data_IF_542175676926
#
_entry.id   IF_542175676926
#
_cell.length_a   1.000
_cell.length_b   1.000
_cell.length_c   1.000
_cell.angle_alpha   90.00
_cell.angle_beta   90.00
_cell.angle_gamma   90.00
#
_symmetry.space_group_name_H-M   'P 1'
#
loop_
_entity.id
_entity.type
_entity.pdbx_description
1 polymer ?
#
# COMPACT_ATOMS: atom_id res chain seq x y z
N UNK A 1 -55.63 6.84 6.21
CA UNK A 1 -54.58 5.70 5.59
C UNK A 1 -53.15 6.46 4.84
N UNK A 2 -52.15 5.79 5.96
CA UNK A 2 -50.90 6.76 5.48
C UNK A 2 -50.20 5.77 4.73
N UNK A 3 -49.75 5.75 3.54
CA UNK A 3 -48.90 4.71 3.08
C UNK A 3 -47.10 4.74 3.12
N UNK A 4 -46.69 3.98 4.03
CA UNK A 4 -45.55 4.07 4.45
C UNK A 4 -44.76 3.43 3.09
N UNK A 5 -43.94 4.87 2.63
CA UNK A 5 -43.20 4.68 1.28
C UNK A 5 -41.75 4.22 1.77
N UNK A 6 -41.65 2.67 1.42
CA UNK A 6 -40.64 1.67 1.75
C UNK A 6 -39.77 2.20 0.54
N UNK A 7 -38.17 2.88 1.30
CA UNK A 7 -37.35 3.35 0.57
C UNK A 7 -36.51 2.49 -0.04
N UNK A 8 -36.43 3.03 -1.54
CA UNK A 8 -35.73 1.69 -2.60
C UNK A 8 -34.15 1.16 -1.85
N UNK A 9 -34.38 -0.39 -1.46
CA UNK A 9 -33.32 -0.91 -1.41
C UNK A 9 -32.01 -0.94 -2.77
N UNK A 10 -31.45 0.16 -1.72
CA UNK A 10 -30.45 0.24 -2.75
C UNK A 10 -29.27 -1.46 -3.07
N UNK A 11 -29.25 -1.31 -4.38
CA UNK A 11 -28.57 -2.36 -5.27
C UNK A 11 -27.72 -3.39 -4.50
N UNK A 12 -27.88 -4.48 -3.98
CA UNK A 12 -27.11 -5.46 -3.52
C UNK A 12 -26.67 -7.02 -4.81
N UNK A 13 -26.31 -6.02 -5.51
CA UNK A 13 -25.79 -7.17 -6.82
C UNK A 13 -24.20 -7.03 -6.82
N UNK A 14 -23.69 -8.16 -7.68
CA UNK A 14 -21.98 -7.82 -7.43
C UNK A 14 -21.47 -6.63 -8.02
N UNK A 15 -21.94 -5.46 -8.78
CA UNK A 15 -21.62 -4.35 -9.49
C UNK A 15 -21.21 -3.48 -7.90
N UNK A 16 -22.08 -3.52 -7.05
CA UNK A 16 -22.50 -2.93 -5.78
C UNK A 16 -21.45 -3.49 -4.68
N UNK A 17 -21.16 -4.45 -4.83
CA UNK A 17 -20.07 -5.39 -3.89
C UNK A 17 -18.49 -4.79 -4.32
N UNK A 18 -18.07 -4.90 -5.99
CA UNK A 18 -17.40 -4.42 -6.24
C UNK A 18 -16.74 -2.74 -5.99
N UNK A 19 -18.11 -2.04 -6.29
CA UNK A 19 -17.82 -0.27 -5.76
C UNK A 19 -17.64 -0.53 -4.41
N UNK A 20 -18.17 -1.46 -3.60
CA UNK A 20 -17.65 -0.46 -2.45
C UNK A 20 -16.60 -1.34 -2.09
N UNK A 21 -16.57 -2.60 -2.34
CA UNK A 21 -14.35 -2.84 -2.36
C UNK A 21 -13.91 -1.94 -2.70
N UNK A 22 -13.91 -1.52 -4.12
CA UNK A 22 -13.28 -0.58 -4.06
C UNK A 22 -13.27 0.80 -3.25
N UNK A 23 -14.03 1.35 -2.86
CA UNK A 23 -14.47 2.60 -1.99
C UNK A 23 -13.72 2.32 0.07
N UNK A 24 -13.84 1.20 -0.26
CA UNK A 24 -13.16 0.64 0.97
C UNK A 24 -11.33 0.60 0.95
N UNK A 25 -10.84 0.40 -0.05
CA UNK A 25 -9.50 -0.07 -0.48
C UNK A 25 -8.91 1.54 -0.64
N UNK A 26 -9.59 2.43 -1.36
CA UNK A 26 -9.53 4.13 -1.49
C UNK A 26 -9.36 4.39 0.06
N UNK A 27 -10.39 4.42 0.92
CA UNK A 27 -10.73 5.32 2.07
C UNK A 27 -9.36 4.69 2.77
N UNK A 28 -9.06 3.25 2.87
CA UNK A 28 -8.24 2.70 3.27
C UNK A 28 -6.67 3.32 3.27
N UNK A 29 -6.67 3.47 1.91
CA UNK A 29 -5.02 4.23 1.66
C UNK A 29 -5.26 5.84 2.28
N UNK A 30 -6.16 6.65 1.74
CA UNK A 30 -6.06 7.67 2.38
C UNK A 30 -6.02 7.73 3.89
N UNK A 31 -6.82 6.68 4.60
CA UNK A 31 -6.25 7.09 5.96
C UNK A 31 -5.14 7.12 6.93
N UNK A 32 -4.43 5.37 5.89
CA UNK A 32 -3.40 5.04 6.46
C UNK A 32 -2.43 5.95 6.17
N UNK A 33 -2.14 6.43 5.29
CA UNK A 33 -1.55 7.62 4.30
C UNK A 33 -1.91 8.91 5.29
N UNK A 34 -2.85 9.46 5.83
CA UNK A 34 -2.64 10.39 7.01
C UNK A 34 -1.96 10.02 8.65
N UNK A 35 -2.74 8.54 9.01
CA UNK A 35 -2.74 8.40 10.51
C UNK A 35 -2.25 7.53 10.86
N UNK A 36 -1.60 6.85 10.16
CA UNK A 36 -0.65 5.20 10.11
C UNK A 36 -2.01 4.23 10.04
N UNK A 37 -1.40 2.85 10.44
CA UNK A 37 -2.35 1.63 10.06
C UNK A 37 -2.59 1.64 11.23
N UNK A 38 -2.49 2.12 12.68
CA UNK A 38 -3.12 2.43 13.68
C UNK A 38 -4.54 2.83 13.71
N UNK A 39 -5.13 3.86 12.75
CA UNK A 39 -6.07 3.69 13.10
C UNK A 39 -7.57 2.69 12.72
N UNK A 40 -9.20 2.96 13.51
CA UNK A 40 -9.65 2.34 13.93
C UNK A 40 -10.46 1.60 12.59
N UNK A 41 -10.40 0.75 12.51
CA UNK A 41 -11.10 -0.09 10.90
C UNK A 41 -12.46 0.19 10.86
N UNK A 42 -13.01 0.60 11.71
CA UNK A 42 -14.60 1.08 11.62
C UNK A 42 -14.58 2.23 11.04
N UNK A 43 -13.63 3.50 11.25
CA UNK A 43 -12.80 4.78 10.33
C UNK A 43 -12.47 4.52 9.30
N UNK A 44 -12.46 3.36 8.67
CA UNK A 44 -12.62 3.23 7.24
C UNK A 44 -13.85 2.90 6.77
N UNK A 45 -14.85 2.39 7.01
CA UNK A 45 -16.08 2.07 6.61
C UNK A 45 -16.86 3.62 6.65
N UNK A 46 -16.57 4.29 7.34
CA UNK A 46 -17.36 5.79 7.65
C UNK A 46 -17.06 6.74 6.39
N UNK A 47 -15.50 6.20 6.53
CA UNK A 47 -14.76 7.24 5.27
C UNK A 47 -15.27 7.22 3.60
N UNK A 48 -15.37 5.45 3.77
CA UNK A 48 -15.75 5.02 2.43
C UNK A 48 -17.32 5.15 1.75
N UNK A 49 -18.03 5.35 3.50
CA UNK A 49 -19.56 5.58 2.91
C UNK A 49 -20.22 4.44 3.02
N UNK A 50 -19.42 3.03 3.60
CA UNK A 50 -19.72 1.80 3.70
C UNK A 50 -20.25 1.43 4.81
N UNK A 51 -21.14 0.51 4.92
CA UNK A 51 -21.69 0.03 6.69
C UNK A 51 -20.74 -1.01 7.28
N UNK A 52 -20.51 -1.01 8.31
CA UNK A 52 -19.76 -1.85 8.94
C UNK A 52 -19.40 -3.07 8.62
N UNK A 53 -20.82 -3.54 8.73
CA UNK A 53 -21.47 -5.12 8.21
C UNK A 53 -20.44 -5.60 6.57
N UNK A 54 -20.94 -4.59 5.48
CA UNK A 54 -20.34 -4.87 4.32
C UNK A 54 -18.81 -4.38 4.36
N UNK A 55 -18.11 -3.92 5.11
CA UNK A 55 -16.39 -4.01 5.47
C UNK A 55 -16.20 -5.36 5.47
N UNK A 56 -16.54 -5.38 6.86
CA UNK A 56 -16.18 -7.44 7.40
C UNK A 56 -16.98 -8.18 6.32
N UNK A 57 -17.63 -8.44 5.85
CA UNK A 57 -17.57 -9.16 4.86
C UNK A 57 -16.46 -9.09 3.68
N UNK A 58 -15.96 -7.55 3.13
CA UNK A 58 -15.02 -7.60 2.12
C UNK A 58 -13.97 -8.03 2.73
N UNK A 59 -13.24 -7.46 4.01
CA UNK A 59 -12.33 -7.80 4.77
C UNK A 59 -12.33 -8.11 5.82
N UNK A 60 -12.09 -9.75 6.14
CA UNK A 60 -12.30 -10.16 7.92
C UNK A 60 -11.65 -9.29 9.15
N UNK A 61 -10.33 -8.86 8.69
CA UNK A 61 -9.74 -7.69 9.33
C UNK A 61 -8.86 -6.37 8.69
N UNK A 62 -7.90 -6.11 9.32
CA UNK A 62 -7.43 -4.69 9.06
C UNK A 62 -6.11 -5.52 8.28
N UNK A 63 -5.64 -6.35 8.47
CA UNK A 63 -4.48 -6.61 7.94
C UNK A 63 -4.43 -7.05 6.34
N UNK A 64 -6.11 -8.10 5.97
CA UNK A 64 -6.48 -8.13 4.94
C UNK A 64 -7.07 -6.89 4.06
N UNK A 65 -7.28 -6.09 4.52
CA UNK A 65 -7.74 -4.79 3.95
C UNK A 65 -6.04 -3.90 3.54
N UNK A 66 -5.87 -4.02 4.54
CA UNK A 66 -4.11 -3.23 4.31
C UNK A 66 -3.29 -4.21 3.05
N UNK A 67 -2.88 -5.51 3.56
CA UNK A 67 -2.33 -6.61 2.13
C UNK A 67 -3.38 -5.81 0.23
N UNK A 68 -4.93 -5.64 1.11
CA UNK A 68 -5.89 -5.53 -0.54
C UNK A 68 -5.27 -3.62 -1.29
N UNK A 69 -4.67 -3.16 -0.22
CA UNK A 69 -4.23 -1.60 -0.83
C UNK A 69 -2.68 -1.90 -0.94
N UNK A 70 -2.08 -2.67 -0.57
CA UNK A 70 -0.63 -2.70 -0.95
C UNK A 70 -0.84 -3.53 -1.92
N UNK A 71 -1.21 -4.26 -2.20
CA UNK A 71 -1.66 -5.10 -3.77
C UNK A 71 -2.01 -4.26 -5.12
N UNK A 72 -3.22 -3.38 -4.84
CA UNK A 72 -2.90 -2.19 -5.64
C UNK A 72 -2.43 -1.06 -5.93
N UNK A 73 -1.66 -0.65 -5.09
CA UNK A 73 -0.10 0.11 -5.45
C UNK A 73 0.78 -0.92 -6.22
N UNK A 74 1.21 -1.99 -6.24
CA UNK A 74 2.30 -2.74 -6.84
C UNK A 74 1.37 -2.87 -8.48
N UNK A 75 -0.04 -3.20 -8.30
CA UNK A 75 -0.71 -3.19 -9.45
C UNK A 75 -0.26 -1.94 -10.68
N UNK A 76 -0.68 -0.45 -9.66
CA UNK A 76 -0.20 0.33 -10.10
C UNK A 76 0.95 0.65 -10.95
N UNK A 77 2.27 0.56 -10.40
CA UNK A 77 3.79 0.45 -10.33
C UNK A 77 4.03 -0.44 -12.03
N UNK A 78 2.70 -1.51 -11.78
CA UNK A 78 3.18 -2.54 -12.75
C UNK A 78 2.51 -2.15 -14.04
N UNK A 79 1.32 -1.82 -14.00
CA UNK A 79 0.25 -0.55 -15.14
C UNK A 79 1.33 0.47 -15.59
N UNK A 80 1.90 1.35 -14.72
CA UNK A 80 2.78 2.73 -15.30
C UNK A 80 3.72 2.50 -14.69
N UNK A 81 5.32 1.74 -14.74
CA UNK A 81 6.20 1.16 -14.69
C UNK A 81 7.16 2.79 -13.96
N UNK A 82 7.35 3.06 -13.63
CA UNK A 82 8.38 4.09 -12.85
C UNK A 82 9.41 4.20 -12.64
N UNK A 83 10.29 5.46 -12.60
CA UNK A 83 11.81 5.19 -12.56
C UNK A 83 12.34 4.75 -10.89
N UNK A 84 13.72 4.91 -10.75
CA UNK A 84 13.87 4.74 -9.35
C UNK A 84 13.74 5.86 -8.39
N UNK A 85 13.68 6.92 -8.31
CA UNK A 85 13.12 8.08 -8.21
C UNK A 85 12.02 7.75 -7.71
N UNK A 86 10.96 7.89 -8.14
CA UNK A 86 9.81 7.80 -7.94
C UNK A 86 9.24 6.91 -7.28
N UNK A 87 9.80 5.73 -7.87
CA UNK A 87 9.64 4.44 -6.92
C UNK A 87 9.79 4.35 -5.25
N UNK A 88 11.16 5.00 -5.10
CA UNK A 88 11.78 5.45 -3.55
C UNK A 88 10.45 6.58 -2.42
N UNK A 89 10.20 7.38 -3.69
CA UNK A 89 9.45 8.23 -2.80
C UNK A 89 7.77 7.40 -2.79
N UNK A 90 7.44 7.03 -3.92
CA UNK A 90 6.46 6.27 -3.09
C UNK A 90 6.10 5.24 -2.25
N UNK A 91 7.86 4.43 -2.36
CA UNK A 91 7.80 3.75 -0.86
C UNK A 91 8.01 4.45 0.47
N UNK A 92 8.72 5.81 -0.01
CA UNK A 92 8.89 6.90 1.14
C UNK A 92 7.37 7.38 1.76
N UNK A 93 6.73 7.71 1.03
CA UNK A 93 5.06 8.11 1.32
C UNK A 93 4.29 6.59 2.15
N UNK A 94 4.20 6.12 1.63
CA UNK A 94 3.81 4.59 2.21
C UNK A 94 4.50 3.75 3.49
N UNK A 95 5.66 4.59 3.75
CA UNK A 95 6.56 3.79 4.86
C UNK A 95 5.41 3.70 6.05
N UNK A 96 5.22 5.02 7.11
CA UNK A 96 4.33 4.84 7.95
C UNK A 96 3.04 3.81 7.58
N UNK A 97 2.61 3.23 6.66
CA UNK A 97 1.56 2.16 6.63
C UNK A 97 2.26 1.01 6.50
N UNK A 98 3.37 0.67 5.40
CA UNK A 98 4.11 -0.32 5.29
C UNK A 98 4.85 -1.25 6.76
N UNK A 99 5.42 -0.11 7.65
CA UNK A 99 6.33 -0.60 8.83
C UNK A 99 5.23 -1.67 9.59
N UNK A 100 4.36 -0.79 9.82
CA UNK A 100 3.25 -1.53 10.63
C UNK A 100 2.08 -2.56 10.01
N UNK A 101 2.35 -2.40 9.11
CA UNK A 101 1.64 -3.63 8.34
C UNK A 101 2.92 -4.55 7.90
N UNK A 102 3.72 -4.24 8.00
CA UNK A 102 4.55 -5.80 7.18
C UNK A 102 4.71 -6.51 8.47
N UNK A 103 5.27 -5.80 9.76
CA UNK A 103 5.25 -6.37 11.23
C UNK A 103 3.88 -7.34 11.15
N UNK A 104 2.68 -7.20 10.55
CA UNK A 104 1.67 -7.79 10.87
C UNK A 104 1.67 -8.72 10.08
N UNK A 105 2.13 -8.91 8.88
CA UNK A 105 2.02 -9.75 7.36
C UNK A 105 3.54 -10.89 8.17
N UNK A 106 4.16 -10.32 8.37
CA UNK A 106 5.62 -11.08 8.99
C UNK A 106 5.24 -12.18 10.66
N UNK A 107 4.20 -11.57 11.12
CA UNK A 107 4.03 -11.80 12.78
C UNK A 107 2.73 -13.30 12.11
N UNK A 108 2.12 -13.01 10.96
CA UNK A 108 1.06 -14.02 10.15
C UNK A 108 1.36 -15.01 9.84
N UNK A 109 2.75 -15.34 9.24
CA UNK A 109 3.43 -16.47 8.43
C UNK A 109 2.53 -16.51 7.01
N UNK A 110 1.83 -15.35 6.31
CA UNK A 110 0.90 -15.28 4.88
C UNK A 110 1.86 -15.89 4.07
N UNK A 111 1.27 -16.66 3.36
CA UNK A 111 1.77 -17.61 2.11
C UNK A 111 1.66 -15.80 0.92
N UNK A 112 1.14 -14.58 1.05
CA UNK A 112 0.26 -13.93 0.41
C UNK A 112 1.52 -12.63 1.11
N UNK A 113 2.32 -12.67 1.83
CA UNK A 113 3.70 -12.12 1.73
C UNK A 113 4.71 -12.42 1.14
N UNK A 114 4.61 -13.61 1.07
CA UNK A 114 5.72 -14.18 -0.05
C UNK A 114 5.41 -13.79 -1.61
N UNK A 115 4.35 -14.14 -2.11
CA UNK A 115 3.55 -14.10 -3.43
C UNK A 115 3.49 -12.21 -3.20
N UNK A 116 3.31 -11.36 -2.42
CA UNK A 116 3.89 -9.65 -2.91
C UNK A 116 5.46 -9.47 -2.65
N UNK A 117 6.21 -10.11 -1.90
CA UNK A 117 7.62 -10.18 -1.99
C UNK A 117 8.05 -10.14 -3.62
N UNK A 118 7.86 -11.90 -4.19
CA UNK A 118 8.14 -11.97 -5.29
C UNK A 118 7.88 -11.30 -6.56
N UNK A 119 6.67 -10.20 -6.17
CA UNK A 119 6.03 -9.53 -7.06
C UNK A 119 6.62 -8.03 -6.83
N UNK A 120 7.54 -7.81 -6.17
CA UNK A 120 8.36 -6.33 -5.53
C UNK A 120 9.66 -6.65 -6.04
N UNK A 121 10.25 -7.61 -5.85
CA UNK A 121 11.23 -8.27 -6.57
C UNK A 121 11.43 -8.21 -8.19
N UNK A 122 10.01 -8.74 -9.18
CA UNK A 122 10.23 -8.79 -10.18
C UNK A 122 9.99 -7.46 -10.64
N UNK A 123 9.16 -6.08 -10.07
CA UNK A 123 9.27 -4.53 -10.50
C UNK A 123 10.71 -4.58 -10.16
N UNK A 124 11.32 -4.53 -9.26
CA UNK A 124 12.82 -4.12 -8.65
C UNK A 124 13.61 -4.88 -10.02
N UNK A 125 13.74 -5.43 -10.46
CA UNK A 125 14.27 -6.26 -11.20
C UNK A 125 14.13 -5.69 -12.82
N UNK A 126 13.09 -5.58 -12.78
CA UNK A 126 12.72 -4.74 -14.43
C UNK A 126 12.92 -3.34 -14.50
N UNK A 127 12.80 -2.94 -13.25
CA UNK A 127 13.38 -1.21 -13.26
C UNK A 127 14.75 -1.23 -13.12
N UNK A 128 15.40 -2.00 -13.02
CA UNK A 128 17.13 -2.21 -12.87
C UNK A 128 17.93 -2.20 -14.49
N UNK A 129 16.59 -3.14 -14.59
CA UNK A 129 16.89 -3.26 -16.13
C UNK A 129 16.59 -1.97 -17.31
N UNK A 130 15.72 -1.22 -16.97
CA UNK A 130 15.14 0.44 -17.93
C UNK A 130 16.01 0.89 -17.65
N UNK A 131 16.40 1.23 -15.93
CA UNK A 131 17.03 2.74 -15.44
C UNK A 131 18.60 2.22 -16.27
N UNK A 132 19.37 1.14 -16.46
CA UNK A 132 20.68 1.33 -16.42
C UNK A 132 21.66 1.77 -15.78
N UNK A 133 21.62 0.99 -14.25
CA UNK A 133 22.32 0.97 -13.17
C UNK A 133 23.65 0.28 -13.58
N UNK A 134 24.56 0.60 -13.16
CA UNK A 134 25.91 0.06 -12.71
C UNK A 134 25.48 -1.49 -12.90
N UNK A 135 26.76 -2.03 -13.33
CA UNK A 135 26.23 -3.90 -13.44
C UNK A 135 26.82 -4.26 -11.78
N UNK A 136 27.21 -4.03 -11.30
CA UNK A 136 27.37 -4.30 -9.70
C UNK A 136 26.31 -4.22 -8.88
N UNK A 137 25.22 -3.46 -9.17
CA UNK A 137 23.63 -3.06 -8.37
C UNK A 137 22.99 -4.04 -8.85
N UNK A 138 22.70 -5.07 -7.66
CA UNK A 138 21.47 -6.26 -7.63
C UNK A 138 20.08 -5.72 -7.39
N UNK A 139 18.98 -6.15 -7.78
CA UNK A 139 17.63 -6.43 -7.14
C UNK A 139 18.15 -6.52 -5.71
N UNK A 140 18.73 -7.21 -4.71
CA UNK A 140 19.40 -7.41 -3.29
C UNK A 140 19.77 -6.06 -2.91
N UNK A 141 20.53 -5.14 -3.52
CA UNK A 141 20.71 -3.93 -3.10
C UNK A 141 19.79 -2.75 -2.94
N UNK A 142 18.85 -2.98 -4.63
CA UNK A 142 17.64 -2.10 -4.62
C UNK A 142 16.45 -2.16 -3.18
N UNK A 143 16.90 -3.37 -3.04
CA UNK A 143 15.61 -4.01 -1.99
C UNK A 143 15.84 -3.53 -0.62
N UNK A 144 17.82 -3.65 -0.10
CA UNK A 144 18.08 -2.77 1.18
C UNK A 144 17.92 -1.02 0.73
N UNK A 145 17.89 -1.02 -0.31
CA UNK A 145 17.59 0.50 -0.64
C UNK A 145 16.39 0.91 0.07
N UNK A 146 15.19 0.26 -0.87
CA UNK A 146 14.00 0.72 -0.18
C UNK A 146 13.71 0.05 1.14
N UNK A 147 13.83 -0.94 1.95
CA UNK A 147 14.27 -1.22 3.06
C UNK A 147 14.57 -0.15 4.09
N UNK A 148 15.70 0.73 3.63
CA UNK A 148 16.63 1.80 4.48
C UNK A 148 15.35 3.02 4.58
N UNK A 149 15.11 3.44 3.11
CA UNK A 149 14.20 4.76 2.71
C UNK A 149 13.05 4.45 3.87
N UNK A 150 12.64 2.97 3.56
CA UNK A 150 11.14 3.03 4.70
C UNK A 150 11.60 2.93 5.77
N UNK A 151 12.31 2.32 6.82
CA UNK A 151 12.59 2.12 8.18
C UNK A 151 12.95 4.03 8.29
N UNK A 152 14.25 4.84 7.87
CA UNK A 152 13.63 5.84 8.50
C UNK A 152 13.24 6.39 8.16
N UNK A 153 11.77 6.63 7.18
CA UNK A 153 11.43 7.85 7.21
C UNK A 153 9.90 7.34 7.73
N UNK A 154 9.69 5.59 8.32
CA UNK A 154 8.99 5.62 9.44
C UNK A 154 9.38 6.01 10.83
N UNK A 155 11.13 6.01 11.12
CA UNK A 155 11.15 6.19 12.59
C UNK A 155 11.45 7.55 12.42
N UNK A 156 11.90 8.38 11.91
CA UNK A 156 12.11 9.55 11.50
C UNK A 156 11.47 10.83 11.01
N UNK A 157 9.92 11.05 11.23
CA UNK A 157 9.01 11.85 9.76
C UNK A 157 8.50 12.75 9.69
N UNK A 158 9.83 13.21 9.09
CA UNK A 158 10.25 15.34 9.88
C UNK A 158 10.11 15.04 7.92
N UNK A 159 9.58 16.07 7.60
CA UNK A 159 9.38 16.46 5.69
C UNK A 159 10.59 16.38 4.88
N UNK A 160 11.96 16.64 5.70
CA UNK A 160 13.15 16.65 4.78
C UNK A 160 13.67 14.70 4.64
N UNK A 161 12.96 14.11 5.62
CA UNK A 161 13.80 12.58 6.18
C UNK A 161 13.71 11.58 5.20
N UNK A 162 12.66 11.94 4.50
CA UNK A 162 12.51 10.82 3.15
C UNK A 162 12.82 11.57 1.73
N UNK A 163 12.95 12.75 1.47
CA UNK A 163 14.27 13.21 0.39
C UNK A 163 15.68 13.14 0.75
N UNK A 164 16.38 13.23 2.00
CA UNK A 164 17.19 13.26 2.18
C UNK A 164 17.75 11.43 1.93
N UNK A 165 16.99 10.87 2.42
CA UNK A 165 17.19 9.18 2.80
C UNK A 165 17.09 8.74 0.87
N UNK A 166 16.34 9.33 0.42
CA UNK A 166 16.34 8.58 -1.08
C UNK A 166 17.66 9.76 -1.77
N UNK A 167 18.16 10.41 -1.77
CA UNK A 167 19.05 11.05 -2.01
C UNK A 167 20.38 10.37 -2.12
N UNK A 168 20.74 9.75 -0.62
CA UNK A 168 21.97 9.05 -0.06
C UNK A 168 22.09 7.58 -0.60
N UNK A 169 20.82 6.79 -0.91
CA UNK A 169 20.29 5.84 -1.43
C UNK A 169 20.98 5.83 -3.18
N UNK A 170 20.50 6.69 -3.87
CA UNK A 170 20.31 7.23 -5.27
C UNK A 170 22.04 7.23 -5.58
N UNK A 171 22.46 7.90 -4.58
CA UNK A 171 23.90 8.07 -5.04
C UNK A 171 24.68 6.94 -4.83
N UNK A 172 24.24 6.05 -3.70
CA UNK A 172 25.01 4.90 -3.62
C UNK A 172 24.30 3.91 -4.62
N UNK A 173 23.23 3.86 -5.39
CA UNK A 173 23.80 2.87 -6.38
C UNK A 173 23.61 3.14 -7.50
N UNK A 174 24.47 4.94 -7.95
CA UNK A 174 24.69 5.31 -9.00
C UNK A 174 26.16 5.08 -9.40
N UNK A 175 26.87 5.17 -8.05
CA UNK A 175 28.56 5.38 -7.57
C UNK A 175 28.77 6.71 -7.93
#
# INVERSE_FOLDING_TARGET
MASTGEAPKKNRGPAAAAHNRRALIDAARDLFAEQGFSVPFSAVARRAGVGQASLYRHFPDKVALGVAVFEENLKLIEERPVGLHDFLVSIADQARVSASLLEALVASHSPLAEELGERLVSIVTAMIARENLPEHVTAADVQAAVSMVAFHTAAAPTPDAADRAIAIVERGLRG
#
